data_IF_159284078928
#
_entry.id   IF_159284078928
#
_cell.length_a   1.000
_cell.length_b   1.000
_cell.length_c   1.000
_cell.angle_alpha   90.00
_cell.angle_beta   90.00
_cell.angle_gamma   90.00
#
_symmetry.space_group_name_H-M   'P 1'
#
loop_
_entity.id
_entity.type
_entity.pdbx_description
1 polymer ?
#
# COMPACT_ATOMS: atom_id res chain seq x y z
N UNK A 1 70.22 -20.37 30.12
CA UNK A 1 69.83 -20.30 29.40
C UNK A 1 68.51 -22.10 29.14
N UNK A 2 67.68 -21.52 29.72
CA UNK A 2 66.35 -22.52 29.28
C UNK A 2 65.07 -22.11 28.14
N UNK A 3 64.53 -23.07 27.61
CA UNK A 3 63.85 -22.49 26.56
C UNK A 3 62.19 -21.43 27.28
N UNK A 4 61.72 -20.81 26.49
CA UNK A 4 60.56 -19.94 26.68
C UNK A 4 59.61 -21.17 26.30
N UNK A 5 58.79 -21.58 27.08
CA UNK A 5 57.48 -22.11 26.76
C UNK A 5 56.15 -20.63 27.59
N UNK A 6 55.68 -20.20 25.91
CA UNK A 6 54.60 -19.29 26.72
C UNK A 6 53.14 -20.15 27.31
N UNK A 7 52.72 -19.60 28.86
CA UNK A 7 51.53 -20.03 29.26
C UNK A 7 50.22 -20.40 28.46
N UNK A 8 49.69 -20.97 28.66
CA UNK A 8 48.25 -21.35 27.68
C UNK A 8 47.18 -20.43 29.07
N UNK A 9 47.29 -18.88 28.51
CA UNK A 9 46.02 -18.08 28.89
C UNK A 9 44.88 -18.91 28.10
N UNK A 10 44.49 -20.17 28.14
CA UNK A 10 43.54 -20.20 27.25
C UNK A 10 42.02 -19.57 27.71
N UNK A 11 41.81 -18.43 27.15
CA UNK A 11 40.80 -17.44 27.04
C UNK A 11 39.72 -18.27 27.74
N UNK A 12 38.54 -17.67 29.01
CA UNK A 12 37.31 -17.68 28.78
C UNK A 12 36.30 -18.35 27.57
N UNK A 13 35.78 -19.81 28.41
CA UNK A 13 34.76 -19.92 26.87
C UNK A 13 33.78 -18.98 26.16
N UNK A 14 34.38 -18.75 25.22
CA UNK A 14 33.51 -17.54 24.15
C UNK A 14 31.78 -18.61 24.06
N UNK A 15 30.77 -18.62 25.17
CA UNK A 15 29.67 -18.45 25.22
C UNK A 15 28.53 -17.61 24.76
N UNK A 16 29.10 -16.83 23.67
CA UNK A 16 28.35 -16.58 22.46
C UNK A 16 28.05 -17.42 21.56
N UNK A 17 26.55 -18.12 21.57
CA UNK A 17 26.11 -18.95 20.28
C UNK A 17 26.39 -17.92 19.10
N UNK A 18 26.81 -18.78 17.91
CA UNK A 18 26.97 -18.21 16.45
C UNK A 18 25.65 -17.76 15.75
N UNK A 19 24.20 -17.93 16.54
CA UNK A 19 23.23 -18.13 15.75
C UNK A 19 22.11 -17.00 16.99
N UNK A 20 23.04 -16.00 17.51
CA UNK A 20 22.44 -15.11 17.24
C UNK A 20 22.09 -13.80 16.44
N UNK A 21 21.27 -14.18 15.90
CA UNK A 21 20.19 -13.43 14.84
C UNK A 21 19.43 -13.01 16.05
N UNK A 22 20.23 -11.25 16.17
CA UNK A 22 19.61 -10.49 16.88
C UNK A 22 18.66 -9.82 15.77
N UNK A 23 17.50 -9.84 15.63
CA UNK A 23 16.36 -9.76 15.02
C UNK A 23 16.26 -8.61 15.09
N UNK A 24 16.70 -7.20 14.11
CA UNK A 24 16.42 -6.16 14.23
C UNK A 24 14.98 -5.99 13.64
N UNK A 25 13.98 -5.93 14.25
CA UNK A 25 12.83 -5.55 13.81
C UNK A 25 13.07 -3.84 12.97
N UNK A 26 12.65 -4.34 11.59
CA UNK A 26 12.79 -3.33 10.59
C UNK A 26 11.84 -2.51 10.70
N UNK A 27 12.24 -1.19 10.87
CA UNK A 27 11.23 0.08 10.77
C UNK A 27 10.50 0.24 9.41
N UNK A 28 10.81 -0.59 8.72
CA UNK A 28 10.24 -0.64 7.18
C UNK A 28 8.71 -1.78 7.50
N UNK A 29 8.70 -2.61 8.50
CA UNK A 29 7.75 -3.33 8.80
C UNK A 29 6.06 -2.82 9.20
N UNK A 30 6.23 -1.69 9.14
CA UNK A 30 5.15 -0.85 9.52
C UNK A 30 4.25 0.17 8.75
N UNK A 31 5.44 0.83 7.88
CA UNK A 31 4.64 1.93 6.73
C UNK A 31 4.00 1.50 5.46
N UNK A 32 4.64 0.46 4.90
CA UNK A 32 4.27 0.21 3.12
C UNK A 32 2.73 -0.86 3.83
N UNK A 33 3.04 -1.51 4.62
CA UNK A 33 1.97 -2.60 5.26
C UNK A 33 0.62 -2.31 5.76
N UNK A 34 0.79 -0.92 6.66
CA UNK A 34 -0.43 -0.19 7.33
C UNK A 34 -0.42 0.86 6.07
N UNK A 35 0.26 1.32 5.44
CA UNK A 35 -0.16 2.17 4.47
C UNK A 35 -1.32 1.28 3.72
N UNK A 36 -1.43 0.04 3.00
CA UNK A 36 -2.18 -0.79 2.95
C UNK A 36 -3.13 -0.74 3.10
N UNK A 37 -2.81 -1.48 4.43
CA UNK A 37 -4.12 -1.44 5.50
C UNK A 37 -4.61 -0.24 5.55
N UNK A 38 -4.54 0.55 5.79
CA UNK A 38 -5.24 1.62 5.67
C UNK A 38 -6.09 2.30 4.40
N UNK A 39 -5.65 1.99 2.89
CA UNK A 39 -6.04 2.11 1.98
C UNK A 39 -7.02 1.33 1.71
N UNK A 40 -6.78 0.27 2.01
CA UNK A 40 -8.00 -1.03 1.89
C UNK A 40 -9.31 -0.71 2.84
N UNK A 41 -9.21 -0.35 4.20
CA UNK A 41 -9.70 0.28 5.14
C UNK A 41 -10.86 1.00 4.32
N UNK A 42 -10.02 2.31 4.21
CA UNK A 42 -10.94 3.38 3.32
C UNK A 42 -11.44 3.43 1.63
N UNK A 43 -11.13 1.84 1.01
CA UNK A 43 -11.60 1.44 -0.24
C UNK A 43 -13.02 0.56 0.60
N UNK A 44 -13.08 -0.11 1.81
CA UNK A 44 -14.14 -1.09 2.10
C UNK A 44 -15.11 -0.33 3.18
N UNK A 45 -14.89 1.11 3.51
CA UNK A 45 -15.45 1.78 4.40
C UNK A 45 -15.84 3.24 3.10
N UNK A 46 -15.84 3.35 1.88
CA UNK A 46 -15.87 4.40 0.96
C UNK A 46 -17.60 4.98 1.15
N UNK A 47 -18.34 3.92 0.97
CA UNK A 47 -19.86 4.79 1.16
C UNK A 47 -20.04 4.56 2.61
N UNK A 48 -19.69 4.29 3.51
CA UNK A 48 -19.89 4.83 4.85
C UNK A 48 -19.39 5.77 5.17
N UNK A 49 -18.08 6.09 4.71
CA UNK A 49 -17.04 7.52 5.02
C UNK A 49 -18.31 8.65 3.93
N UNK A 50 -18.68 8.61 2.98
CA UNK A 50 -19.36 9.45 2.08
C UNK A 50 -21.02 9.81 2.83
N UNK A 51 -21.57 8.92 3.55
CA UNK A 51 -22.43 8.87 4.20
C UNK A 51 -22.87 9.60 5.52
N UNK A 52 -21.90 9.49 6.37
CA UNK A 52 -20.94 10.31 7.71
C UNK A 52 -21.03 11.33 7.13
N UNK A 53 -20.18 11.82 5.93
CA UNK A 53 -19.92 13.14 5.50
C UNK A 53 -20.92 14.03 4.96
N UNK A 54 -21.97 13.33 4.13
CA UNK A 54 -23.19 13.54 4.00
C UNK A 54 -23.85 14.29 5.47
N UNK A 55 -24.35 13.29 6.02
CA UNK A 55 -24.82 14.07 7.65
C UNK A 55 -24.45 14.97 8.24
N UNK A 56 -23.37 15.24 8.49
CA UNK A 56 -22.27 16.28 8.62
C UNK A 56 -22.96 17.55 8.17
N UNK A 57 -22.41 16.94 6.97
CA UNK A 57 -23.14 18.47 5.95
C UNK A 57 -24.55 19.08 6.39
N UNK A 58 -25.41 17.57 6.51
CA UNK A 58 -26.64 18.29 6.64
C UNK A 58 -27.04 18.64 7.95
N UNK A 59 -26.66 18.18 9.14
CA UNK A 59 -26.71 18.36 10.28
C UNK A 59 -26.42 19.53 11.28
N UNK A 60 -24.99 19.84 10.71
CA UNK A 60 -23.86 20.72 11.07
C UNK A 60 -24.85 21.98 11.54
N UNK A 61 -24.54 22.80 13.01
CA UNK A 61 -25.52 24.17 13.60
C UNK A 61 -24.86 25.26 12.56
N UNK A 62 -23.21 25.15 12.09
CA UNK A 62 -22.72 26.47 11.99
C UNK A 62 -22.02 26.20 10.24
N UNK A 63 -21.79 27.12 9.89
CA UNK A 63 -21.55 27.18 8.15
C UNK A 63 -19.36 26.49 8.76
N UNK A 64 -18.93 26.44 9.63
CA UNK A 64 -17.57 26.79 9.71
C UNK A 64 -17.52 24.42 9.84
N UNK A 65 -18.89 23.77 10.23
CA UNK A 65 -18.73 22.91 10.84
C UNK A 65 -19.47 22.29 9.44
N UNK A 66 -19.76 22.65 8.25
CA UNK A 66 -20.02 22.11 7.00
C UNK A 66 -19.81 22.17 6.12
N UNK A 67 -17.96 23.23 6.13
CA UNK A 67 -17.43 23.77 4.92
C UNK A 67 -16.51 22.42 4.90
N UNK A 68 -15.75 22.23 5.92
CA UNK A 68 -14.35 21.03 5.56
C UNK A 68 -15.20 19.98 5.24
N UNK A 69 -15.95 19.43 5.84
CA UNK A 69 -16.94 18.10 5.33
C UNK A 69 -17.43 18.12 3.99
N UNK A 70 -17.84 19.22 3.71
CA UNK A 70 -18.40 19.41 2.30
C UNK A 70 -16.92 19.33 1.29
N UNK A 71 -16.08 19.87 1.58
CA UNK A 71 -14.57 20.03 0.80
C UNK A 71 -14.55 18.29 0.65
N UNK A 72 -14.11 17.37 1.71
CA UNK A 72 -13.77 16.41 1.91
C UNK A 72 -14.56 15.45 1.35
N UNK A 73 -16.09 15.96 1.17
CA UNK A 73 -17.39 14.85 0.56
C UNK A 73 -16.94 14.96 -1.26
N UNK A 74 -16.84 16.21 -1.74
CA UNK A 74 -15.82 16.80 -3.31
C UNK A 74 -15.69 15.74 -3.49
N UNK A 75 -14.03 16.36 -2.67
CA UNK A 75 -12.76 15.45 -3.55
C UNK A 75 -12.72 13.71 -2.97
N UNK A 76 -13.67 13.19 -2.03
CA UNK A 76 -13.78 12.06 -2.43
C UNK A 76 -14.61 11.34 -3.13
N UNK A 77 -15.70 12.24 -3.84
CA UNK A 77 -16.06 11.70 -5.12
C UNK A 77 -15.17 12.38 -6.22
N UNK A 78 -13.93 12.84 -6.01
CA UNK A 78 -13.45 13.26 -7.73
C UNK A 78 -12.80 12.44 -8.03
N UNK A 79 -12.81 12.19 -9.44
CA UNK A 79 -11.89 10.83 -10.29
C UNK A 79 -10.53 10.75 -10.05
N UNK A 80 -9.61 12.35 -9.53
CA UNK A 80 -8.44 12.38 -9.03
C UNK A 80 -8.29 11.07 -8.31
N UNK A 81 -9.29 11.47 -7.11
CA UNK A 81 -9.07 10.94 -5.42
C UNK A 81 -9.75 9.17 -5.54
N UNK A 82 -10.49 8.82 -6.63
CA UNK A 82 -10.67 7.75 -6.52
C UNK A 82 -9.82 6.65 -7.32
N UNK A 83 -9.62 7.33 -8.33
CA UNK A 83 -8.36 6.76 -9.21
C UNK A 83 -7.28 6.50 -8.40
N UNK A 84 -6.49 7.61 -7.89
CA UNK A 84 -5.42 7.58 -7.13
C UNK A 84 -5.43 6.63 -5.87
N UNK A 85 -6.52 6.58 -5.31
CA UNK A 85 -7.15 5.12 -4.38
C UNK A 85 -6.90 4.15 -4.32
N UNK A 86 -7.54 3.83 -5.96
CA UNK A 86 -7.66 2.88 -6.38
C UNK A 86 -6.59 1.83 -7.11
N UNK A 87 -5.64 2.78 -7.35
CA UNK A 87 -4.26 2.83 -7.53
C UNK A 87 -3.36 2.25 -7.06
N UNK A 88 -3.43 3.28 -6.19
CA UNK A 88 -2.59 2.61 -4.56
C UNK A 88 -2.74 1.80 -4.11
N UNK A 89 -4.11 1.19 -3.57
CA UNK A 89 -4.61 -0.02 -3.41
C UNK A 89 -4.36 -1.68 -3.93
N UNK A 90 -4.05 -1.35 -5.78
CA UNK A 90 -3.78 -1.95 -6.54
C UNK A 90 -1.99 -2.34 -6.25
N UNK A 91 -1.14 -1.19 -6.04
CA UNK A 91 -0.07 -1.23 -6.44
C UNK A 91 0.57 -1.73 -4.86
N UNK A 92 -0.11 -0.99 -3.52
CA UNK A 92 0.49 -1.24 -2.40
C UNK A 92 -0.26 -2.93 -2.04
N UNK A 93 -1.01 -3.52 -3.00
CA UNK A 93 -1.65 -4.79 -2.69
C UNK A 93 -0.48 -5.81 -2.97
N UNK A 94 -0.04 -5.33 -4.48
CA UNK A 94 1.05 -6.39 -5.00
C UNK A 94 2.56 -6.12 -4.40
N UNK A 95 2.84 -5.05 -3.59
CA UNK A 95 4.05 -4.86 -2.80
C UNK A 95 3.73 -5.57 -1.08
N UNK A 96 2.25 -5.66 -0.81
CA UNK A 96 2.41 -6.05 0.93
C UNK A 96 2.50 -7.75 0.51
N UNK A 97 2.23 -8.32 -0.46
CA UNK A 97 2.86 -9.36 -0.82
C UNK A 97 4.02 -10.06 -0.71
N UNK A 98 4.78 -8.93 -1.52
CA UNK A 98 6.26 -9.03 -1.20
C UNK A 98 6.68 -9.18 0.06
N UNK A 99 6.04 -7.71 1.01
CA UNK A 99 6.89 -7.47 2.09
C UNK A 99 6.57 -8.98 2.87
N UNK A 100 5.24 -9.12 3.07
CA UNK A 100 4.82 -10.34 3.76
C UNK A 100 5.65 -11.81 3.88
N UNK A 101 6.06 -12.49 2.14
CA UNK A 101 6.47 -13.01 2.03
C UNK A 101 8.23 -12.92 2.28
N UNK A 102 8.77 -11.42 2.23
CA UNK A 102 10.20 -11.37 2.96
C UNK A 102 10.57 -11.18 4.19
N UNK A 103 9.34 -11.08 4.90
CA UNK A 103 9.16 -11.12 6.70
C UNK A 103 9.28 -12.55 6.90
N UNK A 104 8.83 -13.20 6.39
CA UNK A 104 8.73 -15.24 6.62
C UNK A 104 9.99 -15.55 7.43
N UNK A 105 9.89 -15.93 8.56
CA UNK A 105 11.32 -16.40 9.50
C UNK A 105 12.22 -17.95 8.38
N UNK A 106 11.58 -18.37 7.28
CA UNK A 106 11.75 -19.55 6.60
C UNK A 106 12.02 -19.41 5.60
N UNK A 107 12.44 -18.52 5.22
CA UNK A 107 12.42 -17.93 4.01
C UNK A 107 14.00 -18.18 3.54
N UNK A 108 14.19 -18.76 2.39
CA UNK A 108 15.57 -19.02 1.67
C UNK A 108 15.58 -17.94 0.46
N UNK A 109 17.44 -17.75 0.04
CA UNK A 109 17.69 -16.71 -0.87
C UNK A 109 16.53 -17.87 -2.45
N UNK A 110 16.64 -18.11 -2.64
CA UNK A 110 16.00 -18.64 -3.61
C UNK A 110 14.41 -18.86 -3.56
N UNK A 111 13.71 -18.68 -2.78
CA UNK A 111 12.37 -18.30 -2.56
C UNK A 111 12.28 -16.74 -2.68
N UNK A 112 13.06 -16.09 -2.10
CA UNK A 112 12.96 -14.32 -2.08
C UNK A 112 13.43 -13.96 -3.60
N UNK A 113 13.81 -14.50 -4.21
CA UNK A 113 14.59 -14.50 -5.52
C UNK A 113 13.22 -14.65 -6.56
N UNK A 114 12.47 -15.41 -6.52
CA UNK A 114 11.08 -16.00 -7.10
C UNK A 114 10.17 -14.75 -6.56
N UNK A 115 10.16 -14.26 -5.56
CA UNK A 115 9.08 -13.32 -4.75
C UNK A 115 9.29 -11.90 -5.52
N UNK A 116 11.01 -11.53 -5.52
CA UNK A 116 11.11 -10.60 -5.78
C UNK A 116 10.90 -10.46 -7.87
N UNK A 117 11.11 -11.81 -8.53
CA UNK A 117 10.88 -11.02 -9.79
C UNK A 117 9.30 -11.18 -10.35
N UNK A 118 8.52 -12.66 -9.70
CA UNK A 118 7.19 -12.37 -9.35
C UNK A 118 6.00 -11.17 -9.18
N UNK A 119 6.96 -10.17 -8.46
CA UNK A 119 6.64 -8.88 -8.25
C UNK A 119 6.37 -8.28 -9.28
N UNK A 120 7.81 -8.37 -9.99
CA UNK A 120 8.37 -7.02 -11.12
C UNK A 120 7.40 -7.21 -12.02
N UNK A 121 7.34 -8.82 -12.14
CA UNK A 121 6.38 -9.57 -13.16
C UNK A 121 4.83 -8.71 -13.07
N UNK A 122 4.29 -8.99 -12.32
CA UNK A 122 3.11 -8.55 -11.33
C UNK A 122 2.86 -6.96 -12.12
N UNK A 123 3.61 -6.10 -11.69
CA UNK A 123 3.86 -4.83 -11.75
C UNK A 123 3.95 -4.63 -13.21
N UNK A 124 4.85 -5.21 -13.66
CA UNK A 124 5.08 -5.08 -15.58
C UNK A 124 3.51 -5.13 -15.78
N UNK A 125 3.28 -6.34 -15.89
CA UNK A 125 2.04 -6.80 -16.69
C UNK A 125 0.40 -5.76 -16.07
N UNK A 126 0.59 -5.23 -14.74
CA UNK A 126 -0.06 -4.28 -14.77
C UNK A 126 -0.01 -3.02 -14.96
N UNK A 127 1.13 -2.30 -15.41
CA UNK A 127 1.49 -1.34 -15.98
C UNK A 127 1.48 -1.56 -18.02
N UNK A 128 1.42 -2.10 -18.40
CA UNK A 128 1.53 -2.06 -19.85
C UNK A 128 0.39 -2.91 -20.43
N UNK A 129 -0.09 -3.61 -19.78
CA UNK A 129 -1.34 -4.44 -20.00
C UNK A 129 -2.98 -4.27 -19.00
N UNK A 130 -2.47 -4.03 -17.95
CA UNK A 130 -3.60 -3.40 -17.10
C UNK A 130 -4.42 -2.14 -16.84
N UNK A 131 -4.64 -1.50 -17.83
CA UNK A 131 -4.87 -0.05 -17.90
C UNK A 131 -6.17 -0.20 -18.11
N UNK A 132 -6.81 -1.18 -18.65
CA UNK A 132 -8.35 -1.20 -19.20
C UNK A 132 -9.31 -1.58 -18.57
N UNK A 133 -8.46 -2.97 -17.75
CA UNK A 133 -9.01 -3.62 -16.28
C UNK A 133 -9.19 -2.50 -15.08
N UNK A 134 -7.98 -1.86 -15.23
CA UNK A 134 -8.29 -0.69 -13.88
C UNK A 134 -8.92 0.24 -14.11
N UNK A 135 -9.43 0.85 -15.61
CA UNK A 135 -10.12 1.63 -15.38
C UNK A 135 -12.11 1.12 -15.41
N UNK A 136 -11.81 0.38 -15.97
CA UNK A 136 -13.60 -0.80 -15.71
C UNK A 136 -13.77 -0.79 -14.24
N UNK A 137 -12.53 -1.50 -13.62
CA UNK A 137 -12.51 -1.12 -11.80
C UNK A 137 -12.57 -0.08 -10.99
N UNK A 138 -12.44 0.90 -11.66
CA UNK A 138 -12.63 2.60 -11.28
C UNK A 138 -14.08 2.72 -11.95
N UNK A 139 -14.57 2.55 -12.98
CA UNK A 139 -16.16 2.73 -13.64
C UNK A 139 -17.06 1.73 -12.45
N UNK A 140 -16.74 0.95 -11.98
CA UNK A 140 -17.50 -0.20 -11.07
C UNK A 140 -17.67 0.43 -9.93
N UNK A 141 -16.91 0.86 -9.37
CA UNK A 141 -16.47 0.92 -8.19
C UNK A 141 -17.02 2.69 -7.76
N UNK A 142 -17.21 3.56 -8.67
CA UNK A 142 -18.57 4.47 -8.76
C UNK A 142 -19.64 3.80 -8.90
N UNK A 143 -20.22 2.82 -10.01
CA UNK A 143 -21.27 2.32 -9.91
C UNK A 143 -21.57 1.72 -8.00
N UNK A 144 -21.29 0.81 -7.82
CA UNK A 144 -21.07 0.49 -6.32
C UNK A 144 -21.32 1.27 -5.66
N UNK A 145 -21.12 2.42 -5.48
CA UNK A 145 -21.58 3.84 -4.48
C UNK A 145 -22.24 4.71 -4.63
N UNK A 146 -23.04 4.60 -5.86
CA UNK A 146 -24.43 5.04 -6.65
C UNK A 146 -23.36 6.77 -6.56
N UNK A 147 -22.51 6.56 -6.99
CA UNK A 147 -21.55 8.17 -7.26
C UNK A 147 -22.13 8.36 -8.73
N UNK A 148 -22.62 9.51 -9.20
CA UNK A 148 -23.14 9.97 -10.44
C UNK A 148 -21.40 10.22 -11.03
N UNK A 149 -20.83 9.61 -12.65
CA UNK A 149 -20.12 9.92 -13.22
C UNK A 149 -20.05 11.01 -13.69
N UNK A 150 -21.01 11.99 -14.37
CA UNK A 150 -21.08 12.96 -14.35
C UNK A 150 -20.88 14.37 -13.99
N UNK A 151 -19.43 14.33 -13.69
CA UNK A 151 -18.95 15.96 -14.73
C UNK A 151 -17.71 16.08 -14.92
N UNK A 152 -16.76 15.00 -14.52
CA UNK A 152 -15.15 15.42 -14.20
C UNK A 152 -14.25 14.46 -15.28
N UNK A 153 -14.98 12.65 -14.98
CA UNK A 153 -14.69 11.35 -15.69
C UNK A 153 -14.71 11.84 -17.25
N UNK A 154 -15.55 12.70 -18.13
CA UNK A 154 -15.67 12.66 -19.35
C UNK A 154 -14.34 13.66 -19.80
N UNK A 155 -13.73 14.30 -19.51
CA UNK A 155 -12.62 15.25 -19.52
C UNK A 155 -11.26 14.66 -19.72
N UNK A 156 -11.30 13.50 -18.28
CA UNK A 156 -10.28 13.11 -17.93
C UNK A 156 -10.19 11.88 -18.93
N UNK A 157 -10.79 10.94 -19.00
CA UNK A 157 -11.00 9.72 -19.83
C UNK A 157 -10.55 9.86 -21.29
N UNK A 158 -11.37 11.62 -21.59
CA UNK A 158 -10.99 11.85 -23.13
C UNK A 158 -9.13 11.88 -23.10
N UNK A 159 -8.95 12.57 -22.05
CA UNK A 159 -7.40 13.31 -21.65
C UNK A 159 -6.42 12.25 -21.67
N UNK A 160 -6.90 11.10 -20.77
CA UNK A 160 -5.82 10.06 -20.77
C UNK A 160 -5.68 8.54 -21.79
N UNK A 161 -7.12 8.89 -22.88
CA UNK A 161 -7.15 8.16 -23.70
C UNK A 161 -6.52 8.55 -25.21
N UNK A 162 -6.48 10.76 -24.77
CA UNK A 162 -5.76 10.83 -25.73
C UNK A 162 -4.66 10.81 -25.72
N UNK A 163 -3.53 10.84 -24.52
CA UNK A 163 -2.31 10.51 -24.00
C UNK A 163 -1.65 9.20 -23.97
N UNK A 164 -2.48 7.83 -23.98
CA UNK A 164 -1.82 6.62 -24.04
C UNK A 164 -2.34 5.83 -24.88
N UNK A 165 -3.04 6.16 -25.93
CA UNK A 165 -3.54 6.01 -27.63
C UNK A 165 -2.67 6.65 -28.64
#
# INVERSE_FOLDING_TARGET
>A
MGPFRPDLQKYPPTKHGANQVRTLQRAGDTRWSSHFTSVSRLVEMFGATLEVLRKIINDGLSRDMREEPRGAYREMKSFEFVFILLLLHRVLGISDILCRALQAKSLDILNALNYITSTKRLLQEFRDNGWDDFIRSVESFYGNHDISVADMSVRYMEEINSRFA
#
